data_IF_678557290667
#
_entry.id   IF_678557290667
#
_cell.length_a   1.000
_cell.length_b   1.000
_cell.length_c   1.000
_cell.angle_alpha   90.00
_cell.angle_beta   90.00
_cell.angle_gamma   90.00
#
_symmetry.space_group_name_H-M   'P 1'
#
loop_
_entity.id
_entity.type
_entity.pdbx_description
1 polymer ?
#
# COMPACT_ATOMS: atom_id res chain seq x y z
N UNK A 1 14.86 -13.15 0.75
CA UNK A 1 13.65 -14.47 1.09
C UNK A 1 13.43 -14.42 2.37
N UNK A 2 11.39 -13.95 1.74
CA UNK A 2 11.33 -14.19 3.09
C UNK A 2 10.95 -15.73 3.69
N UNK A 3 11.21 -15.98 4.76
CA UNK A 3 11.26 -17.29 5.62
C UNK A 3 9.57 -18.23 5.36
N UNK A 4 9.39 -19.16 5.39
CA UNK A 4 8.30 -19.53 5.64
C UNK A 4 7.49 -19.43 7.07
N UNK A 5 6.65 -18.30 6.88
CA UNK A 5 6.10 -18.27 8.33
C UNK A 5 6.03 -16.50 7.93
N UNK A 6 7.08 -16.24 7.48
CA UNK A 6 7.37 -14.45 7.52
C UNK A 6 5.95 -13.75 6.43
N UNK A 7 5.04 -13.31 7.18
CA UNK A 7 4.30 -12.77 6.38
C UNK A 7 4.28 -11.16 5.30
N UNK A 8 4.15 -10.86 4.52
CA UNK A 8 4.22 -9.44 4.47
C UNK A 8 4.29 -8.82 5.23
N UNK A 9 3.29 -8.62 6.10
CA UNK A 9 3.55 -8.11 6.97
C UNK A 9 4.31 -7.84 8.53
N UNK A 10 4.95 -9.16 8.27
CA UNK A 10 5.68 -9.46 9.52
C UNK A 10 6.95 -8.59 8.81
N UNK A 11 7.37 -8.79 7.24
CA UNK A 11 8.45 -8.16 6.74
C UNK A 11 7.82 -6.59 6.48
N UNK A 12 7.35 -5.62 6.82
CA UNK A 12 6.62 -4.66 6.75
C UNK A 12 7.59 -3.53 6.99
N UNK A 13 8.31 -3.62 8.43
CA UNK A 13 9.35 -2.67 8.41
C UNK A 13 10.86 -2.48 8.27
N UNK A 14 10.90 -4.15 7.87
CA UNK A 14 12.39 -4.24 6.72
C UNK A 14 11.62 -3.37 5.75
N UNK A 15 10.77 -3.76 4.78
CA UNK A 15 10.19 -3.15 3.80
C UNK A 15 10.46 -1.47 3.46
N UNK A 16 9.80 -0.89 4.54
CA UNK A 16 9.60 0.64 4.29
C UNK A 16 11.01 1.37 4.87
N UNK A 17 11.83 0.54 5.86
CA UNK A 17 13.12 1.07 5.91
C UNK A 17 14.15 0.72 5.22
N UNK A 18 14.06 -0.11 3.64
CA UNK A 18 14.80 -0.17 2.41
C UNK A 18 13.94 1.05 1.64
N UNK A 19 13.23 0.78 1.62
CA UNK A 19 12.79 1.69 0.61
C UNK A 19 12.75 3.28 0.68
N UNK A 20 12.53 3.73 2.13
CA UNK A 20 12.76 4.84 2.86
C UNK A 20 13.82 5.76 2.11
N UNK A 21 15.17 5.23 1.08
CA UNK A 21 16.32 5.97 0.64
C UNK A 21 15.81 6.27 -0.75
N UNK A 22 14.89 5.31 -1.37
CA UNK A 22 14.71 5.34 -2.82
C UNK A 22 13.27 5.95 -3.09
N UNK A 23 12.29 5.80 -2.27
CA UNK A 23 10.98 6.51 -2.39
C UNK A 23 10.98 8.31 -2.68
N UNK A 24 9.68 8.65 -3.41
CA UNK A 24 9.75 9.76 -3.34
C UNK A 24 8.90 10.37 -2.04
N UNK A 25 9.44 11.65 -1.58
CA UNK A 25 9.30 11.77 -0.65
C UNK A 25 8.02 11.61 0.14
N UNK A 26 7.09 11.84 -0.54
CA UNK A 26 5.51 11.99 -0.04
C UNK A 26 4.82 10.85 0.08
N UNK A 27 5.87 9.88 -0.90
CA UNK A 27 4.86 7.95 -0.25
C UNK A 27 5.75 7.69 0.75
N UNK A 28 7.46 7.39 0.45
CA UNK A 28 7.99 7.63 1.97
C UNK A 28 7.12 8.30 3.34
N UNK A 29 6.38 8.52 3.39
CA UNK A 29 5.54 9.60 4.29
C UNK A 29 4.11 8.88 4.87
N UNK A 30 3.87 8.46 3.67
CA UNK A 30 2.65 7.08 3.38
C UNK A 30 2.90 5.58 4.15
N UNK A 31 4.06 5.18 3.58
CA UNK A 31 4.68 3.96 4.13
C UNK A 31 5.44 4.05 5.61
N UNK A 32 5.24 5.33 6.00
CA UNK A 32 6.06 5.55 7.83
C UNK A 32 4.63 5.35 8.34
N UNK A 33 3.54 6.10 7.73
CA UNK A 33 2.82 5.96 8.57
C UNK A 33 1.69 4.92 8.74
N UNK A 34 1.69 3.79 7.43
CA UNK A 34 1.46 2.49 7.28
C UNK A 34 1.75 1.38 8.54
N UNK A 35 3.42 1.55 8.55
CA UNK A 35 3.92 0.65 9.78
C UNK A 35 3.36 1.33 10.90
N UNK A 36 3.09 2.59 11.09
CA UNK A 36 2.29 3.15 12.67
C UNK A 36 1.26 2.35 12.61
N UNK A 37 0.13 2.48 11.67
CA UNK A 37 -1.00 1.91 11.90
C UNK A 37 -1.00 0.52 12.20
N UNK A 38 0.23 -0.33 11.39
CA UNK A 38 -0.09 -1.65 11.61
C UNK A 38 0.69 -2.04 12.95
N UNK A 39 1.90 -1.67 13.74
CA UNK A 39 2.61 -1.82 14.87
C UNK A 39 1.18 -1.44 15.86
N UNK A 40 0.63 0.24 15.61
CA UNK A 40 -0.98 -0.08 16.87
C UNK A 40 -1.83 -1.55 16.61
N UNK A 41 -2.10 -1.96 15.50
CA UNK A 41 -3.31 -3.04 15.32
C UNK A 41 -2.54 -4.39 16.07
N UNK A 42 -1.46 -4.54 15.53
CA UNK A 42 -0.53 -5.54 16.15
C UNK A 42 -1.01 -5.53 17.51
N UNK A 43 -0.41 -4.61 18.02
CA UNK A 43 -0.50 -4.43 19.11
C UNK A 43 -1.57 -4.76 20.22
N UNK A 44 -3.08 -4.08 19.43
CA UNK A 44 -4.57 -4.54 19.39
C UNK A 44 -4.78 -5.86 19.40
N UNK A 45 -3.93 -6.89 18.77
CA UNK A 45 -4.47 -8.11 18.29
C UNK A 45 -3.71 -8.57 19.29
N UNK A 46 -2.69 -8.67 19.57
CA UNK A 46 -1.80 -9.40 21.03
C UNK A 46 -2.77 -9.41 22.28
N UNK A 47 -3.56 -8.12 22.54
CA UNK A 47 -4.30 -7.82 23.81
C UNK A 47 -5.83 -9.07 24.09
N UNK A 48 -5.84 -9.20 22.51
CA UNK A 48 -6.95 -10.45 22.00
C UNK A 48 -6.67 -11.80 22.74
N UNK A 49 -7.56 -11.82 23.55
CA UNK A 49 -7.11 -13.46 23.69
C UNK A 49 -7.86 -14.11 23.30
N UNK A 50 -7.57 -15.71 23.20
CA UNK A 50 -8.30 -17.24 22.30
C UNK A 50 -9.83 -16.51 22.74
N UNK A 51 -10.74 -16.36 21.83
CA UNK A 51 -12.72 -16.25 22.17
C UNK A 51 -12.48 -17.19 21.57
N UNK A 52 -13.38 -18.39 22.22
CA UNK A 52 -14.27 -19.55 21.54
C UNK A 52 -15.98 -19.10 21.70
N UNK A 53 -16.11 -19.09 20.49
CA UNK A 53 -17.34 -18.81 19.64
C UNK A 53 -17.28 -17.91 18.44
N UNK A 54 -18.77 -17.36 17.94
CA UNK A 54 -18.57 -16.55 16.53
C UNK A 54 -18.00 -14.81 16.81
N UNK A 55 -17.41 -14.63 15.96
CA UNK A 55 -16.43 -13.44 16.09
C UNK A 55 -17.70 -12.13 16.59
N UNK A 56 -17.06 -11.18 17.67
CA UNK A 56 -17.90 -10.38 17.66
C UNK A 56 -17.31 -8.77 16.46
N UNK A 57 -17.77 -7.83 16.46
CA UNK A 57 -18.00 -7.00 15.60
C UNK A 57 -16.86 -6.34 16.11
N UNK A 58 -16.05 -6.07 17.22
CA UNK A 58 -14.42 -5.89 17.32
C UNK A 58 -14.02 -6.85 16.68
N UNK A 59 -13.64 -8.25 16.89
CA UNK A 59 -12.83 -9.04 16.13
C UNK A 59 -13.24 -9.12 14.68
N UNK A 60 -14.25 -8.46 13.89
CA UNK A 60 -13.99 -8.20 12.72
C UNK A 60 -13.68 -7.35 12.26
N UNK A 61 -14.07 -5.89 12.95
CA UNK A 61 -13.46 -4.79 12.32
C UNK A 61 -11.74 -4.91 12.40
N UNK A 62 -11.44 -5.61 13.34
CA UNK A 62 -10.06 -5.96 13.67
C UNK A 62 -9.22 -6.49 12.12
N UNK A 63 -10.08 -7.35 12.29
CA UNK A 63 -9.70 -8.59 10.71
C UNK A 63 -9.69 -6.96 9.53
N UNK A 64 -10.25 -6.30 9.73
CA UNK A 64 -10.98 -5.35 8.11
C UNK A 64 -9.62 -4.67 7.94
N UNK A 65 -9.78 -4.25 9.47
CA UNK A 65 -8.18 -3.04 9.52
C UNK A 65 -6.96 -4.31 8.95
N UNK A 66 -6.81 -5.57 9.91
CA UNK A 66 -5.55 -6.25 9.12
C UNK A 66 -6.09 -6.09 7.71
N UNK A 67 -6.48 -6.51 6.77
CA UNK A 67 -6.67 -6.45 5.91
C UNK A 67 -6.40 -5.00 4.63
N UNK A 68 -6.71 -3.92 5.24
CA UNK A 68 -6.26 -2.64 4.90
C UNK A 68 -4.45 -3.04 5.06
N UNK A 69 -3.96 -3.31 5.99
CA UNK A 69 -2.81 -3.11 6.65
C UNK A 69 -1.90 -4.06 5.82
N UNK A 70 -2.68 -5.21 5.17
CA UNK A 70 -1.96 -5.92 4.27
C UNK A 70 -2.29 -5.70 2.20
N UNK A 71 -3.13 -4.85 2.01
CA UNK A 71 -3.14 -4.00 0.89
C UNK A 71 -1.74 -2.89 0.66
N UNK A 72 -2.08 -2.30 1.84
CA UNK A 72 -1.05 -1.64 1.91
C UNK A 72 0.22 -1.76 1.52
N UNK A 73 0.56 -3.09 2.01
CA UNK A 73 2.54 -3.68 2.33
C UNK A 73 2.35 -4.59 0.51
N UNK A 74 1.21 -5.20 0.24
CA UNK A 74 1.42 -5.55 -0.99
C UNK A 74 1.53 -4.79 -1.77
N UNK A 75 1.14 -3.47 -1.67
CA UNK A 75 1.64 -2.46 -2.63
C UNK A 75 3.22 -2.34 -2.79
N UNK A 76 3.29 -1.90 -1.23
CA UNK A 76 4.95 -1.70 -1.31
C UNK A 76 5.70 -2.79 -1.91
N UNK A 77 5.28 -3.93 -1.27
CA UNK A 77 6.33 -5.04 -1.94
C UNK A 77 6.27 -5.16 -3.42
N UNK A 78 5.27 -4.86 -4.60
CA UNK A 78 5.23 -4.96 -5.63
C UNK A 78 6.09 -4.06 -6.02
N UNK A 79 6.29 -2.60 -5.20
CA UNK A 79 6.89 -1.79 -5.91
C UNK A 79 8.53 -1.53 -6.07
N UNK A 80 8.66 -2.52 -5.03
CA UNK A 80 10.21 -2.85 -4.08
C UNK A 80 10.42 -4.26 -5.15
N UNK A 81 9.82 -4.69 -5.76
CA UNK A 81 10.05 -6.20 -6.57
C UNK A 81 10.19 -5.49 -8.33
N UNK A 82 9.61 -4.01 -8.75
CA UNK A 82 9.39 -3.57 -9.98
C UNK A 82 10.64 -2.40 -10.28
N UNK A 83 11.69 -2.64 -9.94
CA UNK A 83 12.96 -1.04 -9.92
C UNK A 83 12.40 -0.82 -11.91
N UNK A 84 12.11 -1.11 -12.03
CA UNK A 84 12.59 -1.90 -13.87
C UNK A 84 11.22 -0.75 -14.62
N UNK A 85 10.56 -0.58 -13.89
CA UNK A 85 9.03 0.15 -14.09
C UNK A 85 9.29 2.02 -13.77
N UNK A 86 10.05 1.71 -12.94
CA UNK A 86 10.05 3.52 -11.86
C UNK A 86 10.17 4.69 -13.12
N UNK A 87 10.45 4.42 -14.22
CA UNK A 87 10.50 5.31 -15.10
C UNK A 87 9.69 5.51 -15.92
N UNK A 88 8.42 5.07 -15.67
CA UNK A 88 7.41 4.68 -16.89
C UNK A 88 5.91 4.90 -16.14
N UNK A 89 5.24 5.63 -17.22
CA UNK A 89 3.83 5.32 -17.04
C UNK A 89 3.41 5.52 -15.39
N UNK A 90 2.34 5.46 -15.11
CA UNK A 90 1.93 4.96 -14.13
C UNK A 90 2.75 5.14 -12.51
N UNK A 91 4.03 3.90 -12.62
CA UNK A 91 5.29 3.83 -11.99
C UNK A 91 5.63 5.21 -11.93
N UNK A 92 5.97 5.95 -12.97
CA UNK A 92 6.90 7.12 -13.01
C UNK A 92 6.48 8.21 -11.42
N UNK A 93 8.09 8.35 -10.28
CA UNK A 93 7.02 8.82 -9.37
C UNK A 93 6.48 8.47 -7.90
N UNK A 94 6.43 6.87 -8.53
CA UNK A 94 5.29 6.33 -7.66
C UNK A 94 3.89 7.02 -6.98
N UNK A 95 3.59 7.82 -8.24
CA UNK A 95 2.00 8.13 -8.03
C UNK A 95 1.04 7.25 -7.70
N UNK A 96 1.12 5.99 -8.53
CA UNK A 96 -0.27 5.03 -8.07
C UNK A 96 0.14 4.33 -6.59
N UNK A 97 1.11 4.18 -5.90
CA UNK A 97 1.61 3.69 -4.74
C UNK A 97 1.02 4.44 -3.63
N UNK A 98 1.61 6.13 -3.66
CA UNK A 98 1.32 7.01 -3.18
C UNK A 98 -0.75 6.93 -2.94
N UNK A 99 -0.69 6.88 -4.23
CA UNK A 99 -2.70 6.63 -4.24
C UNK A 99 -3.20 5.38 -3.40
N UNK A 100 -2.67 3.93 -3.72
CA UNK A 100 -2.80 2.82 -2.59
C UNK A 100 -3.11 3.36 -1.12
N UNK A 101 -1.82 3.72 -0.67
CA UNK A 101 -1.64 4.03 0.10
C UNK A 101 -2.27 5.12 0.91
N UNK A 102 -2.49 6.11 0.53
CA UNK A 102 -3.31 6.75 0.51
C UNK A 102 -5.05 6.11 0.93
N UNK A 103 -5.60 5.85 0.18
CA UNK A 103 -6.59 4.97 0.06
C UNK A 103 -6.70 3.77 1.30
N UNK A 104 -5.70 2.95 1.80
CA UNK A 104 -5.26 2.04 2.61
C UNK A 104 -5.70 3.01 3.99
N UNK A 105 -4.81 4.07 3.95
CA UNK A 105 -4.88 5.17 5.31
C UNK A 105 -6.10 5.36 5.34
N UNK A 106 -7.28 6.37 4.42
CA UNK A 106 -8.37 6.08 4.88
C UNK A 106 -8.88 5.66 5.45
N UNK A 107 -9.16 4.05 4.89
CA UNK A 107 -9.99 3.06 5.44
C UNK A 107 -9.00 2.34 6.59
N UNK A 108 -8.00 2.96 7.20
CA UNK A 108 -7.32 2.41 8.40
C UNK A 108 -8.40 3.85 9.28
N UNK A 109 -8.92 4.92 8.89
CA UNK A 109 -9.45 6.26 9.70
C UNK A 109 -8.38 6.80 9.64
N UNK A 110 -7.18 6.50 9.24
CA UNK A 110 -5.91 7.98 9.11
C UNK A 110 -6.12 9.01 7.94
N UNK A 111 -6.41 10.18 8.03
CA UNK A 111 -6.30 11.26 7.19
C UNK A 111 -4.84 10.97 6.30
N UNK A 112 -4.28 11.16 5.76
CA UNK A 112 -3.15 12.37 5.12
C UNK A 112 -3.33 13.57 5.13
N UNK A 113 -2.86 14.66 4.84
CA UNK A 113 -2.83 15.84 4.56
C UNK A 113 -2.92 15.75 2.91
N UNK A 114 -1.55 15.04 2.52
CA UNK A 114 -1.56 14.93 1.31
C UNK A 114 -2.59 14.35 0.34
N UNK A 115 -3.16 13.41 0.91
CA UNK A 115 -4.65 12.56 0.04
C UNK A 115 -4.79 13.03 -1.36
N UNK A 116 -5.23 14.50 -1.03
CA UNK A 116 -6.40 15.20 -2.14
C UNK A 116 -5.54 15.41 -2.96
N UNK A 117 -4.41 16.15 -2.77
CA UNK A 117 -3.12 16.30 -3.90
C UNK A 117 -2.68 14.72 -4.77
N UNK A 118 -2.65 13.71 -3.93
CA UNK A 118 -2.29 12.72 -4.61
C UNK A 118 -3.75 12.29 -5.70
N UNK A 119 -4.56 11.96 -4.78
CA UNK A 119 -5.84 11.91 -6.23
C UNK A 119 -5.97 12.95 -7.35
N UNK A 120 -5.38 14.11 -6.97
CA UNK A 120 -6.14 15.26 -7.85
C UNK A 120 -4.73 14.59 -9.03
N UNK A 121 -3.26 14.86 -8.41
CA UNK A 121 -2.39 14.21 -9.90
C UNK A 121 -2.38 13.13 -10.46
N UNK A 122 -3.07 11.77 -9.82
CA UNK A 122 -3.58 10.60 -10.36
C UNK A 122 -5.26 10.25 -11.57
N UNK A 123 -6.08 11.63 -10.84
CA UNK A 123 -7.15 12.22 -11.87
C UNK A 123 -6.27 13.03 -12.87
N UNK A 124 -5.56 14.12 -12.98
CA UNK A 124 -4.94 14.65 -14.02
C UNK A 124 -4.20 13.45 -14.94
N UNK A 125 -3.54 12.61 -13.89
CA UNK A 125 -2.67 11.45 -15.41
C UNK A 125 -3.98 10.48 -16.06
N UNK A 126 -5.06 10.37 -15.58
CA UNK A 126 -5.91 9.66 -16.14
C UNK A 126 -6.41 10.06 -17.67
N UNK A 127 -6.10 11.83 -17.85
CA UNK A 127 -6.61 12.43 -18.58
C UNK A 127 -5.75 12.31 -19.69
N UNK A 128 -4.76 12.10 -19.57
CA UNK A 128 -3.36 12.20 -20.34
C UNK A 128 -3.18 10.34 -21.53
N UNK A 129 -2.96 10.73 -22.45
CA UNK A 129 -2.79 9.29 -23.17
C UNK A 129 -2.23 8.25 -22.20
N UNK A 130 -1.37 8.22 -21.43
CA UNK A 130 -1.09 7.37 -20.48
C UNK A 130 -2.33 7.03 -19.54
N UNK A 131 -3.54 7.67 -19.14
CA UNK A 131 -4.53 7.33 -19.12
C UNK A 131 -5.32 6.52 -19.82
N UNK A 132 -4.99 6.35 -20.56
CA UNK A 132 -5.38 5.08 -21.93
C UNK A 132 -5.18 3.77 -21.86
N UNK A 133 -4.03 3.70 -21.34
CA UNK A 133 -3.28 2.41 -20.83
C UNK A 133 -2.99 2.15 -19.46
N UNK A 134 -4.26 2.87 -18.51
CA UNK A 134 -3.95 2.17 -17.19
C UNK A 134 -3.75 0.71 -17.33
N UNK A 135 -2.79 0.27 -16.66
CA UNK A 135 -2.00 -1.10 -15.91
C UNK A 135 -0.48 -0.98 -15.95
N UNK A 136 -0.48 -1.45 -14.74
CA UNK A 136 0.68 -1.92 -13.90
C UNK A 136 1.99 -2.70 -14.15
N UNK A 137 0.82 -3.69 -15.24
CA UNK A 137 2.19 -5.08 -15.97
C UNK A 137 2.79 -4.22 -17.16
N UNK A 138 2.35 -3.31 -17.71
CA UNK A 138 2.08 -2.71 -19.06
C UNK A 138 1.64 -3.47 -19.59
N UNK A 139 1.60 -3.33 -21.39
CA UNK A 139 0.56 -3.85 -22.37
C UNK A 139 1.88 -5.02 -22.64
N UNK A 140 1.35 -6.29 -22.68
CA UNK A 140 2.38 -7.34 -23.70
C UNK A 140 2.12 -6.64 -25.05
N UNK A 141 3.37 -5.86 -25.78
CA UNK A 141 3.82 -5.56 -27.31
C UNK A 141 2.44 -6.48 -27.80
N UNK A 142 1.73 -5.88 -28.77
CA UNK A 142 0.82 -6.60 -29.85
C UNK A 142 -0.49 -6.86 -29.65
N UNK A 143 -1.49 -6.00 -28.47
CA UNK A 143 -2.79 -6.41 -28.83
C UNK A 143 -3.59 -5.20 -29.68
N UNK A 144 -3.93 -5.34 -30.95
CA UNK A 144 -4.79 -3.52 -31.14
C UNK A 144 -5.61 -3.36 -30.16
N UNK A 145 -6.34 -2.03 -30.17
CA UNK A 145 -7.30 -0.97 -29.29
C UNK A 145 -8.69 -1.50 -29.94
#
# INVERSE_FOLDING_TARGET
MLARGDSILGGLGGLVARLSADMPDGTASLAARLLDAYADLDARIAGVGATTGSPTTAAMRMAERYEWCFAGAAALALWAANPQHHDHGWWRDGGWLAGCLALVLEGLGVRPPEASAVFNRLGSLLLTPEGDRVGLLGRPAGVPA
#
